data_IF_963448421991
#
_entry.id   IF_963448421991
#
_cell.length_a   1.000
_cell.length_b   1.000
_cell.length_c   1.000
_cell.angle_alpha   90.00
_cell.angle_beta   90.00
_cell.angle_gamma   90.00
#
_symmetry.space_group_name_H-M   'P 1'
#
loop_
_entity.id
_entity.type
_entity.pdbx_description
1 polymer ?
#
# COMPACT_ATOMS: atom_id res chain seq x y z
N UNK A 1 -6.91 13.70 11.90
CA UNK A 1 -6.71 13.30 10.63
C UNK A 1 -7.14 11.21 10.99
N UNK A 2 -7.95 11.04 10.23
CA UNK A 2 -7.76 9.43 10.32
C UNK A 2 -6.76 8.72 9.90
N UNK A 3 -5.89 7.84 10.39
CA UNK A 3 -5.53 6.95 9.94
C UNK A 3 -6.00 5.67 8.92
N UNK A 4 -5.42 5.72 8.38
CA UNK A 4 -5.18 4.61 6.76
C UNK A 4 -4.52 3.52 7.05
N UNK A 5 -5.09 2.17 7.12
CA UNK A 5 -4.25 0.87 7.42
C UNK A 5 -4.04 -0.05 5.75
N UNK A 6 -2.73 0.90 5.27
CA UNK A 6 -2.77 0.54 3.66
C UNK A 6 -1.68 -0.87 4.09
N UNK A 7 -1.20 -0.81 4.80
CA UNK A 7 -0.26 -1.93 5.61
C UNK A 7 -1.39 -3.24 5.18
N UNK A 8 -2.19 -3.13 5.62
CA UNK A 8 -3.84 -4.21 5.98
C UNK A 8 -3.93 -4.93 4.62
N UNK A 9 -4.13 -3.92 3.46
CA UNK A 9 -4.46 -4.35 1.81
C UNK A 9 -3.54 -4.57 1.14
N UNK A 10 -2.37 -4.17 1.72
CA UNK A 10 -1.21 -4.59 0.93
C UNK A 10 -0.45 -6.09 1.31
N UNK A 11 -0.42 -6.00 2.45
CA UNK A 11 -0.54 -7.62 3.02
C UNK A 11 -1.19 -8.78 2.27
N UNK A 12 -2.77 -8.25 2.96
CA UNK A 12 -3.59 -9.03 1.59
C UNK A 12 -3.37 -9.27 0.72
N UNK A 13 -2.89 -8.21 -0.03
CA UNK A 13 -2.74 -8.57 -1.89
C UNK A 13 -1.52 -9.15 -2.28
N UNK A 14 -0.47 -9.31 -0.93
CA UNK A 14 0.57 -10.23 -1.55
C UNK A 14 0.72 -11.51 -1.24
N UNK A 15 -0.09 -11.55 0.09
CA UNK A 15 -0.81 -13.46 0.02
C UNK A 15 -1.75 -13.73 -0.61
N UNK A 16 -2.56 -12.83 -1.10
CA UNK A 16 -3.47 -13.77 -2.28
C UNK A 16 -3.18 -14.38 -3.31
N UNK A 17 -3.88 -15.55 -3.16
CA UNK A 17 -3.71 -16.79 -3.33
C UNK A 17 -4.05 -17.00 -5.48
N UNK A 18 -5.01 -15.89 -5.47
CA UNK A 18 -5.00 -15.65 -7.14
C UNK A 18 -5.39 -14.17 -7.65
N UNK A 19 -5.34 -13.52 -8.86
CA UNK A 19 -6.10 -12.57 -9.63
C UNK A 19 -6.88 -11.86 -8.93
N UNK A 20 -8.17 -12.86 -8.65
CA UNK A 20 -9.15 -12.49 -8.57
C UNK A 20 -8.99 -12.12 -6.72
N UNK A 21 -8.24 -12.67 -6.23
CA UNK A 21 -8.60 -12.26 -4.34
C UNK A 21 -7.90 -10.76 -4.78
N UNK A 22 -7.00 -10.73 -5.15
CA UNK A 22 -6.11 -9.21 -5.74
C UNK A 22 -7.01 -8.41 -5.86
N UNK A 23 -8.06 -8.64 -7.11
CA UNK A 23 -9.17 -7.76 -7.82
C UNK A 23 -10.09 -7.64 -6.30
N UNK A 24 -10.67 -8.26 -5.91
CA UNK A 24 -11.18 -8.35 -5.12
C UNK A 24 -11.23 -6.92 -3.49
N UNK A 25 -10.13 -7.70 -3.07
CA UNK A 25 -8.39 -6.53 -2.13
C UNK A 25 -9.12 -4.82 -3.00
N UNK A 26 -8.58 -4.92 -4.13
CA UNK A 26 -8.53 -3.50 -4.21
C UNK A 26 -10.18 -3.01 -5.18
N UNK A 27 -10.54 -3.85 -5.03
CA UNK A 27 -12.23 -3.04 -5.40
C UNK A 27 -12.78 -2.52 -3.39
N UNK A 28 -12.07 -3.60 -2.95
CA UNK A 28 -12.89 -3.07 -1.49
C UNK A 28 -11.79 -2.08 -0.62
N UNK A 29 -10.78 -2.09 -1.59
CA UNK A 29 -10.13 -0.14 -1.49
C UNK A 29 -10.43 0.69 -2.06
N UNK A 30 -11.02 0.36 -3.00
CA UNK A 30 -11.98 1.52 -3.92
C UNK A 30 -13.12 1.94 -3.55
N UNK A 31 -13.97 1.12 -3.20
CA UNK A 31 -15.31 1.32 -2.51
C UNK A 31 -15.50 1.99 -0.93
N UNK A 32 -13.99 1.99 -0.22
CA UNK A 32 -13.45 2.61 0.98
C UNK A 32 -13.57 4.06 0.31
N UNK A 33 -12.50 4.04 -0.26
CA UNK A 33 -11.99 5.47 -1.05
C UNK A 33 -13.07 6.07 -1.67
N UNK A 34 -14.13 5.60 -2.01
CA UNK A 34 -15.52 6.47 -2.49
C UNK A 34 -16.27 6.58 -1.41
N UNK A 35 -16.44 5.69 -0.27
CA UNK A 35 -17.63 6.10 1.18
C UNK A 35 -16.64 7.61 1.95
N UNK A 36 -15.55 8.38 1.56
CA UNK A 36 -14.76 9.16 2.02
C UNK A 36 -15.38 10.40 1.63
N UNK A 37 -15.40 11.38 2.64
CA UNK A 37 -15.52 12.66 2.51
C UNK A 37 -14.38 13.72 1.71
N UNK A 38 -14.75 14.69 0.94
CA UNK A 38 -13.61 15.02 0.10
C UNK A 38 -12.30 15.59 0.96
N UNK A 39 -12.38 16.19 2.28
CA UNK A 39 -11.60 15.79 3.45
C UNK A 39 -10.42 15.28 3.90
N UNK A 40 -11.77 13.66 4.15
CA UNK A 40 -10.53 12.21 4.41
C UNK A 40 -10.27 12.07 2.81
N UNK A 41 -10.43 11.85 1.70
CA UNK A 41 -10.10 11.93 0.44
C UNK A 41 -8.62 12.04 0.01
N UNK A 42 -8.64 13.82 0.32
CA UNK A 42 -7.28 14.65 0.62
C UNK A 42 -6.47 13.80 1.62
N UNK A 43 -6.73 13.43 3.02
CA UNK A 43 -5.50 13.02 3.88
C UNK A 43 -5.30 11.72 3.40
N UNK A 44 -6.43 10.47 2.81
CA UNK A 44 -6.17 9.52 2.50
C UNK A 44 -5.22 9.18 1.35
N UNK A 45 -5.37 10.18 0.54
CA UNK A 45 -4.33 10.27 -0.54
C UNK A 45 -2.98 10.62 -0.16
N UNK A 46 -2.32 11.69 0.25
CA UNK A 46 -1.19 12.21 1.02
C UNK A 46 -0.54 10.68 1.85
N UNK A 47 -1.59 10.47 2.72
CA UNK A 47 -1.04 8.71 3.23
C UNK A 47 -0.86 7.76 2.51
N UNK A 48 -1.68 7.96 1.38
CA UNK A 48 -1.52 6.24 0.60
C UNK A 48 0.15 6.97 -0.25
N UNK A 49 0.37 7.90 -0.77
CA UNK A 49 1.47 8.73 -1.31
C UNK A 49 2.72 8.23 -0.39
N UNK A 50 2.45 9.00 0.69
CA UNK A 50 3.17 8.46 1.75
C UNK A 50 4.02 6.71 2.24
N UNK A 51 3.29 5.98 2.25
CA UNK A 51 3.02 4.54 2.17
C UNK A 51 3.83 4.51 0.90
N UNK A 52 3.58 4.39 -0.34
CA UNK A 52 3.80 3.66 -1.71
C UNK A 52 5.41 4.53 -1.61
N UNK A 53 5.82 5.75 -1.21
CA UNK A 53 7.10 5.96 -1.34
C UNK A 53 8.23 5.12 -0.15
N UNK A 54 7.20 4.87 1.27
CA UNK A 54 8.38 4.19 1.88
C UNK A 54 8.14 2.62 1.42
N UNK A 55 7.30 2.09 1.14
CA UNK A 55 7.27 0.75 0.47
C UNK A 55 8.32 0.58 -0.71
N UNK A 56 8.53 1.71 -1.31
CA UNK A 56 9.57 1.65 -2.86
C UNK A 56 11.05 1.87 -2.23
N UNK A 57 10.98 2.84 -1.25
CA UNK A 57 12.45 3.28 -0.73
C UNK A 57 12.96 1.86 -0.06
N UNK A 58 11.94 1.41 0.78
CA UNK A 58 12.49 0.00 1.00
C UNK A 58 13.10 -1.21 0.15
N UNK A 59 12.19 -1.43 -0.53
CA UNK A 59 12.58 -2.16 -1.97
C UNK A 59 13.94 -1.73 -2.49
N UNK A 60 14.26 -0.58 -2.79
CA UNK A 60 15.37 -0.19 -2.70
C UNK A 60 16.89 -0.25 -2.49
N UNK A 61 16.36 -0.49 -1.08
CA UNK A 61 17.71 -0.30 0.18
C UNK A 61 17.73 -2.09 0.28
N UNK A 62 16.42 -2.82 0.36
CA UNK A 62 17.09 -4.18 0.52
C UNK A 62 18.01 -4.25 -0.70
N UNK A 63 17.46 -4.17 -1.71
CA UNK A 63 18.21 -4.78 -3.26
C UNK A 63 19.58 -3.97 -2.71
N UNK A 64 19.95 -2.82 -2.01
CA UNK A 64 21.31 -2.21 -2.21
C UNK A 64 22.10 -3.32 -0.79
N UNK A 65 21.14 -3.13 0.20
CA UNK A 65 22.29 -3.92 1.20
C UNK A 65 22.54 -5.55 0.62
N UNK A 66 21.82 -6.47 0.01
CA UNK A 66 22.25 -7.66 -0.81
C UNK A 66 23.11 -7.57 -1.39
N UNK A 67 23.08 -6.63 -2.40
CA UNK A 67 24.03 -6.84 -3.43
C UNK A 67 25.39 -6.27 -2.87
N UNK A 68 25.90 -5.26 -1.49
CA UNK A 68 26.94 -5.02 -0.38
C UNK A 68 27.38 -5.81 -0.21
N UNK A 69 26.37 -7.08 0.36
CA UNK A 69 26.50 -8.57 1.24
C UNK A 69 27.25 -9.38 0.41
N UNK A 70 27.52 -9.00 -0.67
CA UNK A 70 28.09 -10.16 -1.54
C UNK A 70 29.26 -9.52 -2.10
N UNK A 71 29.99 -8.80 -1.34
CA UNK A 71 31.26 -8.16 -1.92
C UNK A 71 32.64 -8.48 -0.86
#
# INVERSE_FOLDING_TARGET
>A
MQEFNFKQYHLRSINAQSAEDRAAINQELKEFYASLTEEDKNAFNIQLQSFLAKEMGRLKSDYEAIKDGMA
#
